data_IF_179144737517
#
_entry.id   IF_179144737517
#
_cell.length_a   1.000
_cell.length_b   1.000
_cell.length_c   1.000
_cell.angle_alpha   90.00
_cell.angle_beta   90.00
_cell.angle_gamma   90.00
#
_symmetry.space_group_name_H-M   'P 1'
#
loop_
_entity.id
_entity.type
_entity.pdbx_description
1 polymer ?
#
# COMPACT_ATOMS: atom_id res chain seq x y z
N UNK A 1 -8.71 -15.93 4.67
CA UNK A 1 -8.88 -17.03 4.24
C UNK A 1 -7.46 -17.36 3.58
N UNK A 2 -6.53 -18.21 3.26
CA UNK A 2 -5.91 -17.70 1.98
C UNK A 2 -5.54 -17.13 0.62
N UNK A 3 -6.55 -17.36 0.39
CA UNK A 3 -7.37 -16.63 -1.27
C UNK A 3 -7.24 -15.35 -0.78
N UNK A 4 -7.74 -14.74 0.18
CA UNK A 4 -7.74 -13.02 0.41
C UNK A 4 -6.40 -12.87 0.81
N UNK A 5 -5.82 -12.98 1.28
CA UNK A 5 -4.48 -13.07 1.21
C UNK A 5 -3.35 -13.00 0.13
N UNK A 6 -3.80 -13.65 -0.85
CA UNK A 6 -3.40 -14.18 -2.27
C UNK A 6 -3.59 -12.59 -2.99
N UNK A 7 -5.36 -12.88 -2.88
CA UNK A 7 -5.83 -11.35 -4.05
C UNK A 7 -5.34 -10.46 -3.03
N UNK A 8 -5.17 -10.08 -2.08
CA UNK A 8 -4.12 -8.66 -1.67
C UNK A 8 -3.47 -8.22 -2.04
N UNK A 9 -2.40 -9.13 -1.75
CA UNK A 9 -0.74 -9.14 -2.38
C UNK A 9 -0.59 -9.12 -3.95
N UNK A 10 -1.35 -10.05 -4.15
CA UNK A 10 -1.44 -9.21 -5.99
C UNK A 10 -2.37 -8.54 -6.31
N UNK A 11 -2.99 -7.64 -6.01
CA UNK A 11 -3.82 -6.03 -6.14
C UNK A 11 -2.55 -5.21 -5.64
N UNK A 12 -2.01 -5.32 -4.62
CA UNK A 12 -0.73 -4.41 -3.93
C UNK A 12 0.57 -4.67 -5.28
N UNK A 13 0.93 -5.70 -5.97
CA UNK A 13 2.09 -5.85 -6.98
C UNK A 13 1.58 -4.67 -8.07
N UNK A 14 0.30 -5.36 -8.67
CA UNK A 14 -0.47 -4.63 -9.68
C UNK A 14 -0.54 -2.79 -9.70
N UNK A 15 -1.00 -2.60 -7.86
CA UNK A 15 -0.57 -0.88 -7.88
C UNK A 15 0.67 -0.80 -7.90
N UNK A 16 1.44 -1.30 -7.42
CA UNK A 16 2.72 -0.81 -7.35
C UNK A 16 3.61 -1.05 -8.53
N UNK A 17 3.23 -1.66 -9.14
CA UNK A 17 3.78 -1.91 -11.00
C UNK A 17 3.46 -0.53 -11.72
N UNK A 18 2.61 0.53 -12.02
CA UNK A 18 1.75 1.46 -12.16
C UNK A 18 3.11 2.31 -12.40
N UNK A 19 2.57 2.48 -13.60
CA UNK A 19 3.94 4.16 -14.24
C UNK A 19 3.53 5.87 -12.89
N UNK A 20 2.57 5.50 -12.90
CA UNK A 20 1.64 6.94 -11.78
C UNK A 20 0.82 6.40 -11.05
N UNK A 21 1.15 7.03 -9.59
CA UNK A 21 -0.62 6.69 -8.38
C UNK A 21 -1.19 8.07 -8.16
N UNK A 22 -1.90 8.14 -6.86
CA UNK A 22 -2.16 9.05 -6.18
C UNK A 22 -0.93 9.03 -4.99
N UNK A 23 -0.92 10.61 -4.62
CA UNK A 23 -0.24 10.94 -4.04
C UNK A 23 0.19 10.29 -2.44
N UNK A 24 1.87 9.17 -2.37
CA UNK A 24 1.15 8.19 -1.08
C UNK A 24 2.00 8.68 0.28
N UNK A 25 2.53 9.86 0.03
CA UNK A 25 2.96 10.55 1.36
C UNK A 25 2.23 10.38 2.68
N UNK A 26 0.81 10.56 2.44
CA UNK A 26 0.07 10.45 3.33
C UNK A 26 -0.78 8.90 4.08
N UNK A 27 -0.38 8.24 2.87
CA UNK A 27 -0.83 6.67 3.40
C UNK A 27 0.37 6.47 4.14
N UNK A 28 1.66 6.63 3.85
CA UNK A 28 2.83 5.96 4.50
C UNK A 28 2.59 6.10 5.95
N UNK A 29 2.67 8.29 5.99
CA UNK A 29 2.39 8.30 7.06
C UNK A 29 1.35 7.87 8.13
N UNK A 30 -0.13 7.36 7.54
CA UNK A 30 -1.17 6.73 8.53
C UNK A 30 -0.69 4.94 8.54
N UNK A 31 0.32 4.54 7.48
CA UNK A 31 0.43 3.27 8.07
C UNK A 31 1.79 3.16 8.81
N UNK A 32 2.86 4.24 9.25
CA UNK A 32 3.91 4.53 10.37
C UNK A 32 2.83 4.66 11.79
N UNK A 33 1.37 5.72 11.81
CA UNK A 33 1.02 5.58 13.03
C UNK A 33 0.18 4.23 13.44
N UNK A 34 -0.71 3.96 12.58
CA UNK A 34 -1.08 2.39 12.85
C UNK A 34 -0.11 1.44 13.27
N UNK A 35 0.98 1.47 13.25
CA UNK A 35 1.69 0.67 13.51
C UNK A 35 2.69 0.91 14.68
N UNK A 36 2.99 2.14 14.98
CA UNK A 36 2.88 2.48 16.22
C UNK A 36 2.17 2.49 17.79
N UNK A 37 0.60 2.24 16.66
CA UNK A 37 -0.35 2.58 18.23
C UNK A 37 -0.55 1.28 18.05
N UNK A 38 0.32 0.11 19.13
CA UNK A 38 -0.34 -1.27 19.45
C UNK A 38 -0.03 -2.11 17.99
N UNK A 39 1.09 -1.94 17.25
CA UNK A 39 0.71 -2.85 15.77
C UNK A 39 -0.34 -3.17 15.55
N UNK A 40 -0.92 -2.29 15.44
CA UNK A 40 -2.61 -1.59 14.66
C UNK A 40 -2.48 -2.79 13.11
N UNK A 41 -2.29 -3.69 12.58
CA UNK A 41 -2.07 -3.85 10.99
C UNK A 41 -3.32 -4.07 10.61
N UNK A 42 -4.48 -4.44 10.85
CA UNK A 42 -5.62 -4.63 10.12
C UNK A 42 -6.00 -2.88 10.05
N UNK A 43 -5.61 -1.62 10.59
CA UNK A 43 -5.73 -0.52 9.85
C UNK A 43 -4.58 0.16 8.85
N UNK A 44 -3.31 -0.45 9.08
CA UNK A 44 -2.20 -0.46 8.31
C UNK A 44 -2.83 -1.16 7.08
N UNK A 45 -2.93 -2.41 6.97
CA UNK A 45 -3.31 -2.55 5.63
C UNK A 45 -4.69 -1.93 4.81
N UNK A 46 -5.92 -1.99 6.04
CA UNK A 46 -6.64 -0.91 4.99
C UNK A 46 -6.43 0.20 4.89
N UNK A 47 -5.37 1.06 5.28
CA UNK A 47 -4.90 2.07 4.04
C UNK A 47 -4.62 1.71 3.16
N UNK A 48 -3.66 0.98 3.36
CA UNK A 48 -3.13 0.26 1.59
C UNK A 48 -3.90 -0.06 1.40
N UNK A 49 -4.83 -1.20 1.31
CA UNK A 49 -5.84 -1.19 0.42
C UNK A 49 -6.85 -0.13 0.07
N UNK A 50 -6.60 0.85 0.26
CA UNK A 50 -7.55 2.20 -0.05
C UNK A 50 -6.48 2.86 -1.01
N UNK A 51 -5.81 2.90 -0.78
CA UNK A 51 -4.78 3.67 -1.82
C UNK A 51 -4.82 2.99 -2.77
N UNK A 52 -4.62 1.14 -2.96
CA UNK A 52 -4.31 0.49 -3.92
C UNK A 52 -5.48 0.45 -4.76
N UNK A 53 -6.68 0.57 -4.19
CA UNK A 53 -7.69 0.87 -5.01
C UNK A 53 -8.32 2.27 -5.89
N UNK A 54 -7.46 3.30 -4.97
CA UNK A 54 -7.67 4.81 -5.90
C UNK A 54 -6.69 4.37 -6.81
N UNK A 55 -5.74 3.62 -6.46
CA UNK A 55 -4.25 4.02 -7.73
C UNK A 55 -4.97 2.97 -8.77
N UNK A 56 -5.44 1.75 -8.85
CA UNK A 56 -5.70 0.99 -9.50
C UNK A 56 -7.34 1.91 -10.20
N UNK A 57 -8.43 2.11 -9.92
CA UNK A 57 -9.28 2.60 -10.39
C UNK A 57 -9.50 4.00 -11.03
N UNK A 58 -8.56 4.97 -10.55
CA UNK A 58 -8.68 6.47 -10.61
C UNK A 58 -7.34 6.93 -10.96
N UNK A 59 -6.29 6.21 -10.93
CA UNK A 59 -4.84 5.99 -10.91
C UNK A 59 -4.39 7.53 -10.52
N UNK A 60 -3.51 7.81 -10.54
CA UNK A 60 -2.68 9.41 -10.50
C UNK A 60 -1.29 9.83 -11.18
N UNK A 61 -0.85 10.85 -10.69
CA UNK A 61 -0.13 11.60 -11.35
C UNK A 61 1.52 11.80 -10.92
N UNK A 62 1.68 11.29 -9.85
CA UNK A 62 2.76 11.33 -8.67
C UNK A 62 3.64 9.82 -9.29
N UNK A 63 4.72 9.85 -10.22
CA UNK A 63 5.65 8.50 -10.56
C UNK A 63 6.43 8.24 -9.63
N UNK A 64 6.22 9.07 -8.44
CA UNK A 64 7.17 8.25 -7.66
C UNK A 64 6.54 7.17 -6.18
N UNK A 65 5.12 7.80 -6.33
CA UNK A 65 4.38 6.87 -5.20
C UNK A 65 4.30 5.69 -5.70
N UNK A 66 4.13 4.62 -6.73
CA UNK A 66 3.85 3.28 -6.68
C UNK A 66 5.07 2.78 -5.98
N UNK A 67 6.26 3.22 -6.39
CA UNK A 67 7.41 2.98 -5.64
C UNK A 67 7.91 3.11 -4.44
N UNK A 68 7.42 4.40 -3.73
CA UNK A 68 7.17 4.88 -2.45
C UNK A 68 6.40 3.83 -1.25
N UNK A 69 4.89 3.60 -2.23
CA UNK A 69 3.99 2.65 -1.40
C UNK A 69 4.98 1.30 -1.16
N UNK A 70 5.44 0.60 -2.28
CA UNK A 70 6.26 -0.76 -2.22
C UNK A 70 7.76 -0.57 -1.40
N UNK A 71 8.10 0.60 -1.33
CA UNK A 71 8.85 0.41 -0.29
C UNK A 71 8.54 0.07 1.15
N UNK A 72 7.76 1.37 1.36
CA UNK A 72 6.85 1.19 2.60
C UNK A 72 6.40 -0.37 3.19
N UNK A 73 5.93 -1.30 1.93
CA UNK A 73 5.24 -2.25 2.48
C UNK A 73 6.68 -3.09 2.92
N UNK A 74 7.72 -3.25 1.92
CA UNK A 74 8.58 -4.01 2.57
C UNK A 74 9.68 -3.35 3.72
N UNK A 75 10.17 -2.13 4.04
CA UNK A 75 10.83 -2.11 5.04
C UNK A 75 9.69 -2.06 6.58
N UNK A 76 7.87 -1.80 6.45
CA UNK A 76 7.62 -1.26 7.56
C UNK A 76 6.85 -2.92 7.94
N UNK A 77 6.71 -3.95 6.84
CA UNK A 77 6.04 -4.96 6.80
C UNK A 77 6.43 -6.40 6.67
N UNK A 78 7.52 -6.42 5.75
CA UNK A 78 9.02 -7.45 5.68
C UNK A 78 8.33 -8.52 4.30
N UNK A 79 7.35 -7.85 3.31
CA UNK A 79 6.48 -8.50 2.23
C UNK A 79 7.36 -7.73 1.31
N UNK A 80 7.47 -8.44 0.43
CA UNK A 80 8.37 -8.21 -0.70
C UNK A 80 7.65 -8.43 -2.18
N UNK A 81 7.01 -7.15 -2.78
CA UNK A 81 6.02 -7.11 -3.73
C UNK A 81 6.87 -7.12 -5.28
#
# INVERSE_FOLDING_TARGET
MLDEATARLHRWRTATALPAGPAAVDVVARVRRYLADDLDTPKAIAALDGWVTDAVEYGGHDAGAPKLVATAIDALLGVDL
#
